data_IF_324523552637
#
_entry.id   IF_324523552637
#
_cell.length_a   1.000
_cell.length_b   1.000
_cell.length_c   1.000
_cell.angle_alpha   90.00
_cell.angle_beta   90.00
_cell.angle_gamma   90.00
#
_symmetry.space_group_name_H-M   'P 1'
#
loop_
_entity.id
_entity.type
_entity.pdbx_description
1 polymer ?
#
# COMPACT_ATOMS: atom_id res chain seq x y z
N UNK A 1 8.98 -24.16 16.32
CA UNK A 1 9.43 -24.70 15.23
C UNK A 1 9.47 -24.28 14.12
N UNK A 2 7.84 -24.28 13.74
CA UNK A 2 8.00 -24.14 12.32
C UNK A 2 8.11 -22.66 11.76
N UNK A 3 7.63 -21.52 12.47
CA UNK A 3 8.55 -20.83 11.61
C UNK A 3 9.99 -20.49 11.08
N UNK A 4 10.79 -20.94 12.39
CA UNK A 4 12.10 -21.20 11.73
C UNK A 4 12.05 -22.28 10.34
N UNK A 5 11.71 -22.92 10.12
CA UNK A 5 11.54 -23.52 8.99
C UNK A 5 10.89 -22.68 7.36
N UNK A 6 9.80 -22.10 7.26
CA UNK A 6 9.50 -21.23 6.84
C UNK A 6 10.62 -19.84 6.37
N UNK A 7 11.17 -19.53 7.49
CA UNK A 7 12.37 -18.48 7.27
C UNK A 7 13.58 -19.32 6.66
N UNK A 8 13.61 -20.60 6.71
CA UNK A 8 14.77 -20.82 6.05
C UNK A 8 14.45 -21.27 4.47
N UNK A 9 13.33 -21.77 3.65
CA UNK A 9 12.28 -21.70 2.75
C UNK A 9 12.57 -20.31 2.06
N UNK A 10 12.04 -19.35 2.68
CA UNK A 10 12.07 -17.60 2.04
C UNK A 10 13.52 -17.75 1.90
N UNK A 11 14.50 -17.36 2.77
CA UNK A 11 16.25 -16.84 2.64
C UNK A 11 16.64 -18.32 1.22
N UNK A 12 16.37 -19.64 1.38
CA UNK A 12 16.85 -20.59 0.13
C UNK A 12 16.08 -19.81 -0.87
N UNK A 13 14.60 -19.47 -1.19
CA UNK A 13 14.28 -19.07 -2.19
C UNK A 13 14.89 -17.83 -3.19
N UNK A 14 15.39 -17.03 -1.78
CA UNK A 14 15.93 -15.63 -2.00
C UNK A 14 17.74 -16.03 -2.33
N UNK A 15 18.37 -16.49 -1.66
CA UNK A 15 19.33 -17.49 -2.89
C UNK A 15 19.28 -18.00 -3.89
N UNK A 16 18.35 -18.40 -4.46
CA UNK A 16 18.32 -18.88 -5.97
C UNK A 16 17.91 -17.80 -6.67
N UNK A 17 17.01 -17.27 -6.27
CA UNK A 17 16.67 -15.34 -6.97
C UNK A 17 17.87 -14.57 -7.33
N UNK A 18 18.76 -14.20 -6.29
CA UNK A 18 20.38 -13.85 -6.59
C UNK A 18 21.19 -14.81 -7.61
N UNK A 19 20.80 -15.66 -7.26
CA UNK A 19 22.20 -16.50 -8.57
C UNK A 19 21.09 -16.73 -9.84
N UNK A 20 20.53 -15.74 -9.80
CA UNK A 20 19.18 -15.92 -11.46
C UNK A 20 18.66 -17.37 -11.41
N UNK A 21 18.75 -18.05 -10.13
CA UNK A 21 17.75 -19.23 -10.88
C UNK A 21 16.31 -19.45 -10.39
N UNK A 22 15.98 -18.54 -11.59
CA UNK A 22 14.23 -18.20 -11.28
C UNK A 22 13.24 -19.50 -10.68
N UNK A 23 13.58 -20.11 -11.83
CA UNK A 23 12.54 -21.59 -11.45
C UNK A 23 12.56 -21.92 -9.85
N UNK A 24 14.07 -22.36 -9.56
CA UNK A 24 14.03 -23.26 -8.60
C UNK A 24 13.63 -22.10 -7.09
N UNK A 25 13.63 -20.57 -7.10
CA UNK A 25 13.49 -19.65 -6.61
C UNK A 25 11.86 -19.32 -6.32
N UNK A 26 10.85 -19.91 -7.36
CA UNK A 26 9.66 -19.81 -7.85
C UNK A 26 9.15 -21.50 -6.49
N UNK A 27 10.05 -22.22 -7.33
CA UNK A 27 9.43 -23.95 -6.74
C UNK A 27 9.81 -24.06 -5.44
N UNK A 28 10.81 -23.28 -4.65
CA UNK A 28 11.08 -23.32 -2.84
C UNK A 28 10.01 -22.43 -2.54
N UNK A 29 9.43 -21.44 -2.91
CA UNK A 29 8.42 -20.97 -2.25
C UNK A 29 6.99 -21.94 -2.32
N UNK A 30 6.46 -21.56 -3.14
CA UNK A 30 5.60 -23.03 -3.84
C UNK A 30 5.07 -24.09 -3.04
N UNK A 31 6.80 -24.84 -2.86
CA UNK A 31 6.95 -25.62 -1.90
C UNK A 31 6.73 -25.80 -0.49
N UNK A 32 7.22 -24.35 0.03
CA UNK A 32 7.02 -23.97 1.06
C UNK A 32 5.50 -23.87 1.47
N UNK A 33 4.91 -23.61 0.49
CA UNK A 33 3.24 -22.90 0.94
C UNK A 33 2.23 -24.15 0.69
N UNK A 34 2.98 -25.19 -0.17
CA UNK A 34 2.09 -26.69 0.06
C UNK A 34 1.99 -27.19 1.33
N UNK A 35 3.52 -27.48 2.23
CA UNK A 35 4.09 -27.81 3.41
C UNK A 35 3.34 -27.12 4.61
N UNK A 36 3.35 -25.57 4.22
CA UNK A 36 3.05 -24.87 5.24
C UNK A 36 2.05 -23.62 4.76
N UNK A 37 0.54 -23.99 4.28
CA UNK A 37 -0.50 -22.92 4.01
C UNK A 37 -0.32 -21.97 4.82
N UNK A 38 -0.80 -20.61 4.55
CA UNK A 38 -1.18 -19.60 5.57
C UNK A 38 -2.04 -19.44 6.10
N UNK A 39 -3.09 -20.27 5.59
CA UNK A 39 -4.47 -20.27 5.93
C UNK A 39 -4.48 -21.31 7.57
N UNK A 40 -3.88 -22.35 7.88
CA UNK A 40 -3.55 -22.75 8.64
C UNK A 40 -2.52 -22.80 9.52
N UNK A 41 -1.10 -22.54 9.16
CA UNK A 41 -0.45 -21.64 9.88
C UNK A 41 0.30 -19.72 9.24
N UNK A 42 -0.71 -19.33 10.14
CA UNK A 42 0.31 -17.87 9.86
C UNK A 42 1.81 -17.47 9.44
N UNK A 43 1.78 -16.92 8.58
CA UNK A 43 3.05 -15.93 8.30
C UNK A 43 2.85 -14.67 9.77
N UNK A 44 3.99 -15.18 10.48
CA UNK A 44 4.10 -14.38 11.72
C UNK A 44 4.73 -12.78 11.63
N UNK A 45 5.58 -12.58 10.77
CA UNK A 45 5.72 -11.25 10.38
C UNK A 45 5.18 -10.57 8.95
N UNK A 46 5.41 -9.47 9.26
CA UNK A 46 4.54 -8.67 8.04
C UNK A 46 5.70 -8.24 6.84
N UNK A 47 7.34 -8.64 7.45
CA UNK A 47 8.54 -8.10 6.44
C UNK A 47 8.71 -9.60 6.31
N UNK A 48 8.44 -10.74 6.61
CA UNK A 48 8.55 -12.25 6.19
C UNK A 48 7.11 -12.20 4.85
N UNK A 49 6.31 -11.83 5.08
CA UNK A 49 5.49 -11.41 3.98
C UNK A 49 5.83 -11.04 2.47
N UNK A 50 6.11 -9.81 3.13
CA UNK A 50 6.85 -8.87 1.92
C UNK A 50 7.44 -9.30 1.42
N UNK A 51 8.72 -10.22 1.87
CA UNK A 51 10.21 -10.88 1.17
C UNK A 51 9.15 -11.51 0.14
N UNK A 52 8.18 -12.45 0.45
CA UNK A 52 8.09 -13.49 -0.16
C UNK A 52 6.93 -12.87 -1.18
N UNK A 53 6.53 -11.58 -1.51
CA UNK A 53 5.75 -10.94 -2.65
C UNK A 53 7.02 -10.42 -3.12
N UNK A 54 8.09 -10.03 -2.56
CA UNK A 54 9.24 -9.68 -3.63
C UNK A 54 9.61 -10.56 -4.58
N UNK A 55 9.63 -11.77 -3.88
CA UNK A 55 10.82 -12.77 -4.85
C UNK A 55 9.66 -13.16 -5.40
N UNK A 56 8.18 -13.67 -5.16
CA UNK A 56 7.42 -13.93 -6.37
C UNK A 56 7.00 -13.07 -7.53
N UNK A 57 7.46 -11.41 -7.24
CA UNK A 57 7.73 -10.20 -8.01
C UNK A 57 8.67 -10.61 -8.90
N UNK A 58 10.03 -11.05 -8.27
CA UNK A 58 11.26 -11.06 -8.92
C UNK A 58 11.10 -12.01 -9.95
N UNK A 59 10.27 -13.09 -9.85
CA UNK A 59 10.11 -14.32 -10.74
C UNK A 59 9.21 -14.33 -11.29
N UNK A 60 8.50 -13.05 -11.57
CA UNK A 60 7.20 -12.17 -12.29
C UNK A 60 5.87 -13.26 -12.18
N UNK A 61 5.88 -14.07 -11.46
CA UNK A 61 4.14 -14.39 -10.69
C UNK A 61 3.44 -13.41 -10.08
N UNK A 62 2.97 -12.80 -10.81
CA UNK A 62 1.93 -12.00 -10.56
C UNK A 62 0.85 -11.74 -9.52
N UNK A 63 0.47 -13.30 -9.70
CA UNK A 63 -1.28 -13.66 -9.12
C UNK A 63 -0.31 -14.15 -7.32
N UNK A 64 0.88 -14.66 -7.92
CA UNK A 64 1.46 -14.95 -5.70
C UNK A 64 1.94 -13.74 -5.48
N UNK A 65 2.27 -12.58 -6.47
CA UNK A 65 2.84 -11.11 -5.76
C UNK A 65 1.80 -10.46 -5.05
N UNK A 66 0.48 -10.58 -5.78
CA UNK A 66 -0.66 -9.49 -5.41
C UNK A 66 -1.64 -10.27 -4.27
N UNK A 67 -1.58 -12.05 -4.23
CA UNK A 67 -2.05 -12.62 -3.24
C UNK A 67 -1.39 -12.19 -1.43
N UNK A 68 -0.08 -12.40 -1.68
CA UNK A 68 0.70 -12.10 -0.53
C UNK A 68 0.69 -10.23 -0.37
N UNK A 69 0.40 -9.46 -1.13
CA UNK A 69 0.35 -8.23 -0.62
C UNK A 69 -0.84 -8.13 -0.33
N UNK A 70 -1.89 -8.43 -0.69
CA UNK A 70 -3.72 -8.59 -0.37
C UNK A 70 -3.62 -9.20 1.16
N UNK A 71 -3.30 -10.44 1.47
CA UNK A 71 -3.17 -10.78 2.75
C UNK A 71 -2.19 -10.28 3.42
N UNK A 72 -1.20 -9.36 3.22
CA UNK A 72 -0.49 -8.08 4.21
C UNK A 72 -1.74 -7.20 4.64
N UNK A 73 -2.70 -6.27 3.83
CA UNK A 73 -2.75 -4.77 4.10
C UNK A 73 -4.44 -5.50 4.95
N UNK A 74 -4.29 -6.61 4.83
CA UNK A 74 -5.40 -7.15 6.02
C UNK A 74 -5.24 -7.39 7.49
N UNK A 75 -3.99 -7.18 7.64
CA UNK A 75 -2.78 -7.60 8.88
C UNK A 75 -3.41 -6.73 9.76
N UNK A 76 -3.55 -6.60 11.23
CA UNK A 76 -4.26 -5.84 12.05
C UNK A 76 -3.03 -5.06 13.02
N UNK A 77 -1.57 -5.24 12.28
CA UNK A 77 -0.41 -4.87 12.94
C UNK A 77 0.43 -3.74 12.12
N UNK A 78 -0.18 -3.19 11.01
CA UNK A 78 0.44 -2.29 10.33
C UNK A 78 -0.07 -1.12 10.67
N UNK A 79 0.81 -0.05 10.12
CA UNK A 79 1.44 1.29 10.58
C UNK A 79 1.13 2.09 9.30
N UNK A 80 0.77 3.19 9.42
CA UNK A 80 1.01 4.19 8.03
C UNK A 80 2.00 3.88 7.14
N UNK A 81 3.00 4.32 7.48
CA UNK A 81 4.20 3.37 6.47
C UNK A 81 4.38 2.02 6.02
N UNK A 82 3.73 0.56 6.45
CA UNK A 82 3.51 -0.12 5.74
C UNK A 82 2.10 0.21 4.95
N UNK A 83 1.35 1.08 5.21
CA UNK A 83 0.25 0.96 4.16
C UNK A 83 0.64 1.89 2.52
N UNK A 84 1.58 2.64 3.05
CA UNK A 84 1.99 3.62 2.07
C UNK A 84 3.26 2.88 1.54
N UNK A 85 4.15 1.71 1.68
CA UNK A 85 4.72 0.98 1.33
C UNK A 85 4.03 0.27 0.07
N UNK A 86 2.85 -0.74 1.10
CA UNK A 86 2.14 -1.59 0.49
C UNK A 86 1.01 -0.98 -0.98
N UNK A 87 0.45 0.56 -0.67
CA UNK A 87 0.08 0.99 -1.77
C UNK A 87 0.39 1.15 -2.95
N UNK A 88 2.02 1.80 -2.45
CA UNK A 88 2.52 2.27 -3.74
C UNK A 88 3.87 1.35 -4.44
N UNK A 89 3.62 -0.27 -3.79
CA UNK A 89 3.68 -1.97 -4.52
C UNK A 89 2.72 -2.08 -5.28
N UNK A 90 1.24 -2.23 -4.99
CA UNK A 90 0.27 -2.37 -6.14
C UNK A 90 0.66 -1.58 -7.06
N UNK A 91 0.82 -0.40 -7.16
CA UNK A 91 1.33 0.17 -8.15
C UNK A 91 2.13 -0.06 -8.86
N UNK A 92 3.25 0.32 -8.36
CA UNK A 92 4.63 0.23 -9.15
C UNK A 92 5.28 -1.02 -10.16
N UNK A 93 4.85 -2.56 -9.11
CA UNK A 93 4.88 -3.93 -9.43
C UNK A 93 3.95 -4.60 -10.61
N UNK A 94 2.35 -3.87 -9.86
CA UNK A 94 1.43 -4.89 -10.37
C UNK A 94 0.54 -3.87 -11.50
N UNK A 95 0.90 -2.53 -11.23
CA UNK A 95 -0.24 -1.28 -11.64
C UNK A 95 -1.43 -1.80 -11.23
N UNK A 96 -1.80 -1.93 -9.97
CA UNK A 96 -2.96 -2.59 -9.62
C UNK A 96 -3.55 -1.00 -9.04
N UNK A 97 -4.15 -0.53 -10.05
CA UNK A 97 -4.87 0.95 -8.93
C UNK A 97 -5.59 0.62 -8.65
N UNK A 98 -6.88 -0.64 -8.79
CA UNK A 98 -7.80 -0.39 -7.28
C UNK A 98 -7.76 -1.31 -6.31
N UNK A 99 -6.62 -2.16 -5.86
CA UNK A 99 -6.30 -2.30 -5.01
C UNK A 99 -5.20 -1.27 -3.87
N UNK A 100 -4.37 -0.48 -4.98
CA UNK A 100 -3.97 0.57 -4.52
C UNK A 100 -5.05 1.98 -3.73
N UNK A 101 -6.58 2.19 -5.07
CA UNK A 101 -7.15 3.21 -4.40
C UNK A 101 -7.69 3.01 -3.20
N UNK A 102 -8.26 1.58 -2.78
CA UNK A 102 -8.77 1.13 -1.39
C UNK A 102 -7.77 1.01 -0.31
N UNK A 103 -6.95 1.31 -0.36
CA UNK A 103 -5.75 1.26 0.26
C UNK A 103 -5.45 3.31 0.77
N UNK A 104 -5.40 3.98 -0.28
CA UNK A 104 -5.16 5.08 0.02
C UNK A 104 -6.34 5.80 0.74
N UNK A 105 -7.68 5.54 -0.07
CA UNK A 105 -9.37 6.03 0.57
C UNK A 105 -9.33 6.02 1.83
N UNK A 106 -8.53 4.45 2.02
CA UNK A 106 -8.58 4.43 3.69
C UNK A 106 -7.90 4.46 4.57
N UNK A 107 -6.53 5.41 4.04
CA UNK A 107 -5.85 6.14 4.86
C UNK A 107 -6.14 7.55 5.25
N UNK A 108 -6.77 8.51 4.15
CA UNK A 108 -7.34 9.27 3.74
C UNK A 108 -8.83 9.86 4.45
N UNK A 109 -9.57 8.76 4.28
CA UNK A 109 -10.91 8.71 5.17
C UNK A 109 -10.23 8.69 6.86
N UNK A 110 -9.35 7.77 6.87
CA UNK A 110 -8.78 7.98 8.41
C UNK A 110 -8.37 8.98 9.23
N UNK A 111 -7.44 9.58 7.86
CA UNK A 111 -6.98 10.70 8.65
C UNK A 111 -7.80 12.18 8.81
N UNK A 112 -8.96 12.13 7.15
CA UNK A 112 -10.06 13.07 7.56
C UNK A 112 -10.81 13.22 8.92
N UNK A 113 -11.21 11.74 9.56
CA UNK A 113 -11.94 11.65 10.79
C UNK A 113 -10.94 11.96 12.27
N UNK A 114 -9.48 11.53 12.33
CA UNK A 114 -8.84 11.82 13.13
C UNK A 114 -8.79 13.48 13.20
N UNK A 115 -8.44 14.01 11.91
CA UNK A 115 -8.10 15.63 12.38
C UNK A 115 -9.11 16.42 12.85
N UNK A 116 -11.05 15.83 12.38
CA UNK A 116 -11.90 16.27 12.81
C UNK A 116 -12.13 16.10 14.37
N UNK A 117 -12.02 14.76 14.85
CA UNK A 117 -11.58 14.44 16.24
C UNK A 117 -10.83 15.24 17.09
N UNK A 118 -9.32 15.54 16.34
CA UNK A 118 -8.50 16.49 17.65
C UNK A 118 -8.94 17.92 17.14
N UNK A 119 -9.72 18.32 16.35
CA UNK A 119 -10.18 19.93 16.68
C UNK A 119 -11.29 20.01 17.21
N UNK A 120 -12.02 18.94 17.66
CA UNK A 120 -13.46 19.31 18.17
C UNK A 120 -12.97 18.71 19.87
N UNK A 121 -11.73 18.08 20.28
CA UNK A 121 -11.89 16.98 21.38
C UNK A 121 -10.54 17.54 21.99
N UNK A 122 -9.73 17.96 20.52
CA UNK A 122 -8.20 17.48 21.12
C UNK A 122 -7.44 16.19 21.12
N UNK A 123 -6.23 16.24 21.36
CA UNK A 123 -5.29 14.66 20.81
C UNK A 123 -5.72 13.96 22.29
N UNK A 124 -6.28 14.49 23.27
CA UNK A 124 -7.01 13.45 24.16
C UNK A 124 -7.86 12.61 24.07
N UNK A 125 -8.52 12.97 23.32
CA UNK A 125 -9.75 12.41 22.46
C UNK A 125 -9.34 11.48 21.13
N UNK A 126 -8.35 10.83 20.93
CA UNK A 126 -7.88 10.27 19.99
C UNK A 126 -6.61 9.29 20.80
N UNK A 127 -6.65 7.82 20.07
CA UNK A 127 -5.23 7.39 20.32
C UNK A 127 -3.86 7.69 19.68
N UNK A 128 -3.90 8.61 19.10
CA UNK A 128 -2.84 9.11 18.11
C UNK A 128 -2.21 10.25 18.79
N UNK A 129 -1.13 10.19 19.23
CA UNK A 129 -0.19 11.56 19.77
C UNK A 129 0.29 12.18 18.76
N UNK A 130 0.72 13.62 19.21
CA UNK A 130 1.15 14.67 18.51
C UNK A 130 2.11 14.84 17.54
N UNK A 131 2.85 13.66 17.73
CA UNK A 131 4.04 12.85 16.97
C UNK A 131 3.81 12.63 15.18
N UNK A 132 3.05 11.01 15.69
CA UNK A 132 2.26 10.39 14.95
C UNK A 132 1.21 10.91 14.26
N UNK A 133 0.74 12.10 14.33
CA UNK A 133 -0.36 13.22 13.86
C UNK A 133 0.69 13.76 13.05
N UNK A 134 2.06 14.70 13.00
CA UNK A 134 2.99 15.15 12.19
C UNK A 134 3.55 14.39 11.52
N UNK A 135 3.75 13.07 11.90
CA UNK A 135 4.04 11.73 10.90
C UNK A 135 2.70 12.08 9.49
N UNK A 136 1.78 12.26 10.20
CA UNK A 136 0.66 11.47 8.88
C UNK A 136 0.30 13.10 8.26
N UNK A 137 0.67 13.85 8.88
CA UNK A 137 0.50 15.50 8.16
C UNK A 137 1.28 15.67 7.05
N UNK A 138 2.68 15.21 7.07
CA UNK A 138 3.72 15.25 6.18
C UNK A 138 3.71 14.43 5.22
N UNK A 139 2.78 13.21 5.38
CA UNK A 139 3.12 12.04 4.15
C UNK A 139 1.39 12.21 3.59
N UNK A 140 0.82 13.44 3.88
CA UNK A 140 -0.71 13.65 3.17
C UNK A 140 -0.54 13.92 1.57
N UNK A 141 -0.12 14.56 1.60
CA UNK A 141 0.55 15.39 0.42
C UNK A 141 0.90 14.26 -0.83
N UNK A 142 1.66 13.03 -0.14
CA UNK A 142 1.81 12.08 -1.22
C UNK A 142 0.84 11.13 -1.45
N UNK A 143 -0.02 10.50 -0.05
CA UNK A 143 -1.68 10.10 -0.16
C UNK A 143 -2.60 10.68 -0.54
N UNK A 144 -2.58 11.76 -1.39
CA UNK A 144 -3.41 12.44 -1.53
C UNK A 144 -2.66 12.26 -3.56
N UNK A 145 -1.78 12.96 -3.64
CA UNK A 145 -0.89 12.30 -5.35
C UNK A 145 -1.32 10.84 -5.32
N UNK A 146 -1.10 10.05 -4.78
CA UNK A 146 -0.99 8.37 -4.99
C UNK A 146 -2.92 7.57 -5.13
N UNK A 147 -3.93 8.86 -4.53
CA UNK A 147 -4.84 8.70 -4.50
C UNK A 147 -5.54 9.45 -5.89
N UNK A 148 -5.02 10.35 -5.79
CA UNK A 148 -4.96 11.03 -7.23
C UNK A 148 -4.74 9.74 -8.55
N UNK A 149 -3.42 9.41 -8.66
CA UNK A 149 -3.05 8.79 -9.28
C UNK A 149 -3.92 7.51 -9.64
N UNK A 150 -4.68 6.65 -8.86
CA UNK A 150 -5.14 5.59 -9.12
C UNK A 150 -6.48 5.58 -9.42
N UNK A 151 -7.64 7.21 -8.95
CA UNK A 151 -8.51 7.41 -10.10
C UNK A 151 -8.49 7.90 -11.06
N UNK A 152 -7.11 8.77 -11.52
CA UNK A 152 -6.64 8.81 -13.17
C UNK A 152 -6.66 7.43 -13.86
N UNK A 153 -6.04 6.66 -13.29
CA UNK A 153 -5.61 5.50 -14.35
C UNK A 153 -7.21 4.62 -14.15
N UNK A 154 -7.99 4.93 -13.39
CA UNK A 154 -9.52 4.01 -13.46
C UNK A 154 -10.51 4.75 -14.19
N UNK A 155 -10.35 5.97 -14.71
CA UNK A 155 -11.55 7.16 -15.45
C UNK A 155 -12.24 7.52 -14.22
N UNK A 156 -11.89 7.47 -13.04
CA UNK A 156 -12.65 8.24 -12.11
C UNK A 156 -12.19 9.48 -12.04
N UNK A 157 -12.54 10.12 -12.67
CA UNK A 157 -12.44 11.75 -13.12
C UNK A 157 -12.93 12.36 -12.01
N UNK A 158 -14.75 12.23 -11.39
CA UNK A 158 -15.29 12.95 -10.76
C UNK A 158 -15.12 12.69 -8.97
N UNK A 159 -14.20 12.29 -9.01
CA UNK A 159 -13.65 11.20 -7.75
C UNK A 159 -12.25 11.98 -7.34
N UNK A 160 -11.78 12.41 -8.61
CA UNK A 160 -10.19 13.01 -8.56
C UNK A 160 -10.34 14.47 -8.65
N UNK A 161 -11.05 14.78 -9.05
CA UNK A 161 -11.78 16.15 -9.32
C UNK A 161 -11.87 16.78 -7.74
N UNK A 162 -13.03 16.04 -6.98
CA UNK A 162 -13.11 16.36 -6.02
C UNK A 162 -12.06 16.17 -4.70
N UNK A 163 -11.22 15.49 -4.42
CA UNK A 163 -10.21 15.24 -3.74
C UNK A 163 -9.52 16.13 -4.27
N UNK A 164 -9.06 16.64 -5.12
CA UNK A 164 -7.87 17.69 -5.51
C UNK A 164 -7.99 19.06 -4.58
N UNK A 165 -9.68 19.14 -5.63
CA UNK A 165 -10.48 20.54 -4.36
C UNK A 165 -10.66 20.55 -3.52
N UNK A 166 -11.25 19.29 -2.58
CA UNK A 166 -10.89 19.63 -0.70
C UNK A 166 -9.15 19.64 -0.66
N UNK A 167 -8.49 19.21 -1.00
CA UNK A 167 -7.00 19.68 -0.75
C UNK A 167 -6.71 20.94 -0.92
N UNK A 168 -6.70 21.31 -2.48
CA UNK A 168 -6.76 22.48 -2.92
C UNK A 168 -7.18 23.92 -1.83
N UNK A 169 -8.56 23.61 -0.60
CA UNK A 169 -8.87 24.63 -0.69
C UNK A 169 -8.42 24.51 0.79
N UNK A 170 -7.82 23.64 1.14
CA UNK A 170 -6.84 22.77 2.74
C UNK A 170 -5.69 23.94 2.52
N UNK A 171 -4.94 23.56 1.39
CA UNK A 171 -3.45 24.08 0.51
C UNK A 171 -3.36 24.72 -0.21
N UNK A 172 -3.79 26.14 -0.02
CA UNK A 172 -3.86 27.26 -1.68
C UNK A 172 -2.74 27.39 -2.26
N UNK A 173 -1.78 26.89 -1.29
CA UNK A 173 -0.26 27.38 -2.09
C UNK A 173 0.62 25.93 -3.04
N UNK A 174 -0.46 24.95 -2.79
CA UNK A 174 0.00 23.93 -3.34
C UNK A 174 -0.16 23.88 -5.43
N UNK A 175 0.85 24.33 -5.89
CA UNK A 175 0.65 24.68 -7.08
C UNK A 175 0.41 23.50 -8.19
N UNK A 176 1.49 22.56 -7.22
CA UNK A 176 1.54 20.77 -7.89
C UNK A 176 -0.07 20.09 -8.21
N UNK A 177 -0.82 20.40 -7.04
CA UNK A 177 -2.38 19.95 -6.87
C UNK A 177 -3.34 20.92 -7.98
N UNK A 178 -3.08 21.37 -8.39
CA UNK A 178 -3.55 22.68 -9.24
C UNK A 178 -3.47 22.87 -10.20
N UNK A 179 -2.24 22.27 -10.39
CA UNK A 179 -1.55 21.79 -12.22
C UNK A 179 -2.24 20.05 -12.33
N UNK A 180 -2.58 19.21 -11.41
CA UNK A 180 -3.56 17.96 -11.43
C UNK A 180 -5.02 17.86 -11.63
N UNK A 181 -5.22 19.09 -11.27
CA UNK A 181 -6.79 19.17 -11.21
C UNK A 181 -7.25 19.82 -12.99
N UNK A 182 -6.46 20.90 -13.35
CA UNK A 182 -6.46 20.86 -14.79
C UNK A 182 -5.95 20.01 -15.86
N UNK A 183 -5.32 19.16 -15.57
CA UNK A 183 -4.86 17.94 -16.35
C UNK A 183 -6.24 17.24 -16.11
N UNK A 184 -7.24 16.98 -15.31
CA UNK A 184 -8.51 16.21 -14.81
C UNK A 184 -9.64 16.79 -15.73
N UNK A 185 -9.72 18.00 -15.46
CA UNK A 185 -10.61 19.00 -16.76
C UNK A 185 -10.28 18.83 -17.90
N UNK A 186 -8.72 18.84 -18.63
CA UNK A 186 -8.75 18.36 -19.85
C UNK A 186 -9.22 17.38 -20.50
N UNK A 187 -8.97 15.88 -19.66
CA UNK A 187 -9.18 14.43 -19.86
C UNK A 187 -10.79 14.35 -19.63
N UNK A 188 -11.80 14.88 -18.76
CA UNK A 188 -12.89 15.02 -19.10
C UNK A 188 -13.71 15.32 -20.40
N UNK A 189 -13.09 16.87 -20.88
CA UNK A 189 -13.31 17.32 -21.74
C UNK A 189 -13.38 16.47 -23.45
N UNK A 190 -12.24 15.60 -23.17
CA UNK A 190 -11.71 14.75 -24.32
C UNK A 190 -12.73 13.45 -24.79
#
# INVERSE_FOLDING_TARGET
LVQNYRTGFVRLSISHYLDKNFQKAESTLLKMEEIMPSSVIPIPSKQLQYQIAQVYNGVENKIKTKYHLKELVQRNDLELEDYLLYGKTFIQLLEDYDESKVIFETIYNNYNLIEQSIKRRGFTATKITENEWQEWQQSLSEIVYLLYLSYKNLEMYDEAKILLTDWIQKNPTDDNAQELLEEILQLESS
#
